data_IF_505975450681
#
_entry.id   IF_505975450681
#
_cell.length_a   1.000
_cell.length_b   1.000
_cell.length_c   1.000
_cell.angle_alpha   90.00
_cell.angle_beta   90.00
_cell.angle_gamma   90.00
#
_symmetry.space_group_name_H-M   'P 1'
#
loop_
_entity.id
_entity.type
_entity.pdbx_description
1 polymer ?
#
# COMPACT_ATOMS: atom_id res chain seq x y z
N UNK A 1 -7.15 33.18 -18.52
CA UNK A 1 -5.94 32.13 -18.98
C UNK A 1 -6.49 30.62 -17.88
N UNK A 2 -6.74 29.65 -18.53
CA UNK A 2 -7.00 28.84 -18.40
C UNK A 2 -6.03 27.46 -17.84
N UNK A 3 -6.28 27.57 -16.31
CA UNK A 3 -4.91 26.52 -15.55
C UNK A 3 -5.12 25.34 -16.40
N UNK A 4 -3.98 25.11 -16.75
CA UNK A 4 -4.05 23.36 -16.99
C UNK A 4 -4.22 22.57 -15.92
N UNK A 5 -5.27 21.62 -16.12
CA UNK A 5 -5.24 20.99 -15.09
C UNK A 5 -4.70 19.75 -14.98
N UNK A 6 -4.06 20.16 -13.80
CA UNK A 6 -2.98 18.85 -13.76
C UNK A 6 -3.58 17.59 -13.56
N UNK A 7 -2.73 16.78 -14.56
CA UNK A 7 -2.92 15.34 -15.20
C UNK A 7 -1.83 14.75 -14.73
N UNK A 8 -2.22 13.10 -14.27
CA UNK A 8 -1.22 12.67 -14.04
C UNK A 8 -1.42 11.04 -14.67
N UNK A 9 -2.41 10.81 -15.69
CA UNK A 9 -2.74 10.27 -16.99
C UNK A 9 -1.32 9.11 -17.29
N UNK A 10 -0.47 10.05 -17.78
CA UNK A 10 0.75 9.13 -18.20
C UNK A 10 1.75 8.75 -17.03
N UNK A 11 1.89 9.06 -15.59
CA UNK A 11 1.90 8.90 -14.36
C UNK A 11 1.32 7.13 -14.14
N UNK A 12 0.00 7.49 -14.11
CA UNK A 12 -0.66 6.30 -13.85
C UNK A 12 -0.64 5.26 -14.77
N UNK A 13 0.07 5.30 -15.91
CA UNK A 13 0.19 4.40 -17.04
C UNK A 13 1.51 3.27 -17.04
N UNK A 14 2.44 4.47 -16.24
CA UNK A 14 3.66 4.36 -15.92
C UNK A 14 3.63 3.42 -14.92
N UNK A 15 3.13 3.73 -13.94
CA UNK A 15 2.86 2.78 -12.92
C UNK A 15 2.50 1.41 -13.10
N UNK A 16 1.17 1.56 -13.76
CA UNK A 16 0.67 0.33 -14.49
C UNK A 16 1.46 -0.70 -15.06
N UNK A 17 2.22 0.22 -15.89
CA UNK A 17 3.24 -1.07 -16.47
C UNK A 17 4.22 -1.35 -15.46
N UNK A 18 4.64 -0.66 -14.71
CA UNK A 18 5.70 -1.29 -13.74
C UNK A 18 5.29 -2.30 -12.49
N UNK A 19 3.84 -2.17 -12.04
CA UNK A 19 3.40 -2.96 -11.71
C UNK A 19 2.96 -4.54 -11.92
N UNK A 20 2.64 -3.87 -13.01
CA UNK A 20 2.25 -5.39 -13.99
C UNK A 20 3.57 -6.24 -14.48
N UNK A 21 4.28 -5.71 -14.81
CA UNK A 21 5.79 -6.45 -15.27
C UNK A 21 5.83 -6.81 -13.71
N UNK A 22 6.45 -6.21 -12.58
CA UNK A 22 6.59 -6.87 -11.48
C UNK A 22 5.93 -8.10 -11.19
N UNK A 23 4.44 -7.91 -10.81
CA UNK A 23 3.63 -8.39 -10.14
C UNK A 23 3.75 -10.12 -10.97
N UNK A 24 4.00 -9.87 -12.97
CA UNK A 24 3.93 -10.84 -13.27
C UNK A 24 5.12 -12.20 -13.52
N UNK A 25 6.02 -11.50 -13.19
CA UNK A 25 7.51 -12.02 -12.89
C UNK A 25 7.21 -12.21 -11.68
N UNK A 26 6.93 -11.36 -10.56
CA UNK A 26 6.79 -12.57 -9.06
C UNK A 26 5.98 -14.02 -9.06
N UNK A 27 5.02 -13.49 -9.97
CA UNK A 27 4.15 -14.72 -10.00
C UNK A 27 4.48 -16.05 -10.85
N UNK A 28 5.62 -15.23 -12.43
CA UNK A 28 5.90 -16.82 -12.88
C UNK A 28 6.75 -17.02 -12.40
N UNK A 29 8.24 -16.47 -11.92
CA UNK A 29 9.09 -17.18 -11.08
C UNK A 29 9.67 -17.48 -10.13
N UNK A 30 8.09 -17.58 -9.43
CA UNK A 30 8.13 -17.75 -8.00
C UNK A 30 9.09 -18.56 -7.55
N UNK A 31 9.78 -19.75 -7.78
CA UNK A 31 10.53 -21.35 -7.67
C UNK A 31 11.50 -20.27 -7.28
N UNK A 32 11.89 -19.41 -8.16
CA UNK A 32 13.28 -19.10 -7.97
C UNK A 32 13.62 -17.67 -7.27
N UNK A 33 12.38 -17.30 -6.90
CA UNK A 33 12.44 -15.80 -6.25
C UNK A 33 12.18 -16.26 -4.76
N UNK A 34 11.70 -17.18 -4.56
CA UNK A 34 11.15 -17.26 -3.22
C UNK A 34 12.64 -17.61 -2.20
N UNK A 35 13.30 -17.51 -2.70
CA UNK A 35 14.78 -17.53 -1.94
C UNK A 35 14.98 -16.73 -0.70
N UNK A 36 15.07 -16.94 0.76
CA UNK A 36 15.26 -16.28 1.78
C UNK A 36 17.20 -15.47 1.34
N UNK A 37 16.88 -14.06 1.51
CA UNK A 37 18.15 -13.50 1.80
C UNK A 37 18.68 -13.22 2.74
N UNK A 38 17.61 -12.87 4.18
CA UNK A 38 17.68 -12.81 5.64
C UNK A 38 16.52 -12.82 6.00
N UNK A 39 16.31 -12.86 7.72
CA UNK A 39 15.16 -13.67 7.94
C UNK A 39 15.24 -12.75 9.65
N UNK A 40 14.67 -12.51 9.80
CA UNK A 40 14.92 -11.96 11.70
C UNK A 40 13.37 -12.99 12.03
N UNK A 41 13.19 -12.53 13.67
CA UNK A 41 11.97 -13.55 14.06
C UNK A 41 10.57 -12.79 13.51
N UNK A 42 10.78 -11.72 12.99
CA UNK A 42 9.46 -10.89 12.83
C UNK A 42 9.23 -10.21 11.18
N UNK A 43 10.75 -10.05 11.03
CA UNK A 43 10.57 -9.83 8.91
C UNK A 43 11.66 -10.98 8.13
N UNK A 44 10.85 -10.61 6.70
CA UNK A 44 11.79 -11.91 6.16
C UNK A 44 12.20 -11.22 4.52
N UNK A 45 13.24 -11.37 4.30
CA UNK A 45 13.57 -10.88 3.28
C UNK A 45 13.68 -11.76 1.94
N UNK A 46 13.50 -11.93 1.20
CA UNK A 46 13.86 -12.58 -0.06
C UNK A 46 14.40 -11.74 -1.50
N UNK A 47 14.96 -12.90 -2.20
CA UNK A 47 15.62 -12.47 -3.25
C UNK A 47 14.19 -11.36 -4.16
N UNK A 48 12.97 -11.95 -3.96
CA UNK A 48 11.84 -11.73 -4.86
C UNK A 48 11.72 -10.38 -4.66
N UNK A 49 11.59 -9.34 -3.28
CA UNK A 49 11.63 -8.52 -3.18
C UNK A 49 12.70 -7.51 -3.90
N UNK A 50 13.94 -7.49 -4.01
CA UNK A 50 15.45 -7.00 -4.40
C UNK A 50 14.82 -7.20 -6.36
N UNK A 51 14.90 -8.25 -6.79
CA UNK A 51 14.82 -7.99 -8.45
C UNK A 51 13.61 -7.72 -8.85
N UNK A 52 12.53 -7.34 -8.23
CA UNK A 52 11.21 -7.05 -8.68
C UNK A 52 10.89 -5.54 -8.10
N UNK A 53 12.29 -4.96 -7.17
CA UNK A 53 12.40 -3.36 -7.14
C UNK A 53 12.99 -2.99 -8.13
N UNK A 54 13.80 -3.88 -8.42
CA UNK A 54 14.90 -3.27 -9.40
C UNK A 54 14.59 -3.11 -10.69
N UNK A 55 13.58 -4.18 -11.65
CA UNK A 55 12.27 -4.17 -12.52
C UNK A 55 11.67 -2.99 -12.41
N UNK A 56 11.01 -2.37 -11.36
CA UNK A 56 10.09 -1.35 -11.42
C UNK A 56 10.66 0.16 -11.21
N UNK A 57 12.14 -0.31 -10.70
CA UNK A 57 13.32 0.85 -10.70
C UNK A 57 13.72 1.46 -12.41
N UNK A 58 13.80 0.39 -12.92
CA UNK A 58 14.39 0.38 -14.38
C UNK A 58 13.37 0.53 -15.29
N UNK A 59 12.17 0.69 -15.39
CA UNK A 59 10.49 1.45 -15.66
C UNK A 59 10.65 2.77 -15.35
N UNK A 60 10.45 2.93 -14.09
CA UNK A 60 10.28 4.29 -13.58
C UNK A 60 11.06 5.49 -13.84
N UNK A 61 12.56 4.70 -13.89
CA UNK A 61 13.77 6.23 -14.18
C UNK A 61 13.55 5.96 -15.96
N UNK A 62 13.77 5.14 -16.63
CA UNK A 62 13.56 5.43 -18.02
C UNK A 62 12.38 5.82 -18.88
N UNK A 63 10.88 6.25 -18.15
CA UNK A 63 9.68 6.87 -18.04
C UNK A 63 9.17 7.89 -17.30
N UNK A 64 10.13 8.17 -16.41
CA UNK A 64 9.90 9.42 -15.51
C UNK A 64 10.91 9.49 -15.07
N UNK A 65 10.48 11.38 -14.93
CA UNK A 65 11.50 12.42 -14.29
C UNK A 65 11.77 12.51 -12.48
N UNK A 66 10.39 12.22 -11.92
CA UNK A 66 10.38 11.81 -10.76
C UNK A 66 11.58 10.96 -10.21
N UNK A 67 11.76 11.32 -8.97
CA UNK A 67 12.67 10.54 -7.81
C UNK A 67 12.08 9.38 -7.45
N UNK A 68 12.82 8.70 -6.63
CA UNK A 68 12.06 7.56 -6.00
C UNK A 68 12.48 7.41 -4.82
N UNK A 69 11.60 7.25 -3.83
CA UNK A 69 12.01 6.24 -3.06
C UNK A 69 11.21 4.80 -2.58
N UNK A 70 12.04 3.71 -2.57
CA UNK A 70 12.00 2.33 -2.36
C UNK A 70 12.27 1.75 -1.32
N UNK A 71 11.42 0.64 -0.79
CA UNK A 71 11.61 0.13 0.72
C UNK A 71 13.29 -0.87 0.38
N UNK A 72 13.95 -0.95 -0.13
CA UNK A 72 14.89 -2.10 -0.20
C UNK A 72 16.41 -0.99 -1.13
N UNK A 73 16.26 -0.04 -1.58
CA UNK A 73 17.52 0.71 -1.93
C UNK A 73 16.83 2.10 -1.57
N UNK A 74 16.25 2.26 -0.78
CA UNK A 74 16.08 3.67 -0.40
C UNK A 74 15.73 4.55 -1.17
N UNK A 75 16.23 6.31 -1.14
CA UNK A 75 15.90 6.88 -2.08
C UNK A 75 17.37 7.16 -3.08
N UNK A 76 16.92 7.46 -4.25
CA UNK A 76 17.09 7.83 -5.91
C UNK A 76 18.12 8.62 -5.56
N UNK A 77 18.15 9.38 -4.84
CA UNK A 77 18.77 11.20 -5.07
C UNK A 77 19.00 11.44 -3.48
N UNK A 78 20.02 12.28 -3.09
CA UNK A 78 19.96 13.42 -2.05
C UNK A 78 19.12 13.80 -1.52
N UNK A 79 17.86 14.43 -2.77
CA UNK A 79 16.65 15.26 -2.45
C UNK A 79 15.79 14.68 -3.31
N UNK A 80 14.76 14.33 -2.78
CA UNK A 80 13.34 13.77 -3.24
C UNK A 80 12.42 14.83 -4.09
N UNK A 81 12.56 15.95 -3.80
CA UNK A 81 12.02 17.23 -4.21
C UNK A 81 10.25 17.16 -3.40
N UNK A 82 9.51 18.21 -3.99
CA UNK A 82 8.54 17.73 -3.59
C UNK A 82 7.31 16.54 -4.09
N UNK A 83 7.98 16.13 -5.36
CA UNK A 83 7.11 15.04 -5.99
C UNK A 83 8.21 13.63 -6.36
N UNK A 84 7.42 12.43 -5.74
CA UNK A 84 8.68 11.47 -6.06
C UNK A 84 7.86 10.60 -6.36
N UNK A 85 8.24 9.44 -6.70
CA UNK A 85 7.72 8.13 -6.26
C UNK A 85 7.93 7.16 -5.01
N UNK A 86 7.00 6.34 -4.51
CA UNK A 86 7.19 5.77 -3.02
C UNK A 86 6.67 4.27 -3.79
N UNK A 87 7.42 3.22 -3.22
CA UNK A 87 7.52 1.80 -4.30
C UNK A 87 7.55 1.23 -3.31
N UNK A 88 6.76 0.13 -3.22
CA UNK A 88 7.25 -1.26 -2.39
C UNK A 88 6.84 -2.55 -3.48
N UNK A 89 8.07 -2.81 -3.59
CA UNK A 89 8.15 -4.13 -4.85
C UNK A 89 7.61 -5.36 -4.27
N UNK A 90 6.98 -5.66 -3.16
CA UNK A 90 6.25 -6.69 -2.65
C UNK A 90 5.53 -6.61 -1.34
N UNK A 91 5.24 -5.73 -1.43
CA UNK A 91 4.10 -6.17 0.03
C UNK A 91 3.54 -7.27 0.32
N UNK A 92 3.42 -7.71 1.42
CA UNK A 92 3.36 -8.92 2.16
C UNK A 92 3.91 -9.93 2.07
N UNK A 93 5.81 -10.07 2.17
CA UNK A 93 6.47 -10.77 1.99
C UNK A 93 6.70 -12.26 2.19
N UNK A 94 6.28 -12.14 3.95
CA UNK A 94 5.72 -13.20 4.49
C UNK A 94 4.81 -14.26 4.12
N UNK A 95 3.81 -13.34 3.44
CA UNK A 95 2.69 -14.33 2.61
C UNK A 95 3.27 -14.95 1.37
N UNK A 96 4.34 -14.57 0.60
CA UNK A 96 4.37 -14.40 -0.24
C UNK A 96 5.40 -16.04 -0.45
N UNK A 97 6.43 -15.78 0.77
CA UNK A 97 7.23 -17.14 1.09
C UNK A 97 6.20 -17.93 1.51
N UNK A 98 5.12 -18.01 1.83
CA UNK A 98 4.57 -19.13 3.10
C UNK A 98 3.61 -19.45 1.54
N UNK A 99 3.21 -18.87 0.31
CA UNK A 99 1.98 -19.28 -0.77
C UNK A 99 0.60 -18.68 -0.09
N UNK A 100 0.32 -17.69 0.45
CA UNK A 100 -0.65 -17.17 1.21
C UNK A 100 -1.03 -16.12 0.12
N UNK A 101 -2.37 -16.20 -0.88
CA UNK A 101 -2.36 -15.34 -1.66
C UNK A 101 -2.93 -14.07 -1.33
N UNK A 102 -1.81 -13.47 -0.30
CA UNK A 102 -2.44 -11.57 0.07
C UNK A 102 -1.44 -11.21 -0.06
N UNK A 103 -0.62 -10.54 -0.99
CA UNK A 103 0.65 -10.08 -1.43
C UNK A 103 0.38 -8.84 -2.72
N UNK A 104 1.17 -7.97 -2.95
CA UNK A 104 1.11 -7.39 -4.00
C UNK A 104 2.38 -6.24 -4.54
N UNK A 105 1.75 -6.04 -5.65
CA UNK A 105 3.20 -4.63 -5.89
C UNK A 105 2.75 -3.57 -5.40
N UNK A 106 2.79 -2.54 -5.04
CA UNK A 106 2.69 -1.26 -4.63
C UNK A 106 3.33 -0.33 -4.70
N UNK A 107 2.81 1.24 -5.91
CA UNK A 107 3.54 1.77 -6.26
C UNK A 107 2.53 3.27 -6.23
N UNK A 108 2.97 4.59 -5.57
CA UNK A 108 2.33 5.79 -5.76
C UNK A 108 3.73 6.58 -5.68
N UNK A 109 2.58 7.72 -5.99
CA UNK A 109 3.03 8.89 -6.42
C UNK A 109 3.00 10.27 -5.36
N UNK A 110 3.19 10.66 -4.81
CA UNK A 110 3.23 11.93 -3.38
C UNK A 110 3.90 13.05 -3.76
N UNK A 111 3.00 14.40 -4.01
CA UNK A 111 3.60 15.80 -3.09
C UNK A 111 3.75 15.49 -1.86
N UNK A 112 4.93 15.60 -1.28
CA UNK A 112 5.63 15.74 0.02
C UNK A 112 4.81 14.43 0.57
N UNK A 113 4.11 14.78 1.53
CA UNK A 113 3.11 13.71 2.38
C UNK A 113 1.89 13.45 1.58
N UNK A 114 1.20 14.01 0.64
CA UNK A 114 -0.03 13.99 0.37
C UNK A 114 0.02 12.86 -0.93
N UNK A 115 -0.77 11.96 -0.88
CA UNK A 115 -1.15 10.82 -2.06
C UNK A 115 -1.59 11.69 -3.03
N UNK A 116 -0.78 11.38 -4.47
CA UNK A 116 -1.26 11.96 -5.75
C UNK A 116 -1.97 10.67 -6.37
N UNK A 117 -1.23 9.56 -7.08
CA UNK A 117 -2.33 8.55 -7.46
C UNK A 117 -1.48 7.53 -6.35
N UNK A 118 -1.69 6.37 -6.85
CA UNK A 118 -1.71 5.06 -6.47
C UNK A 118 -2.14 3.80 -7.18
N UNK A 119 -1.40 2.87 -7.53
CA UNK A 119 -1.27 1.76 -8.20
C UNK A 119 -1.24 0.59 -7.50
N UNK A 120 -2.08 -0.69 -7.11
CA UNK A 120 -1.33 -1.89 -6.14
C UNK A 120 -1.88 -3.24 -6.99
N UNK A 121 -0.66 -3.64 -7.79
CA UNK A 121 -1.39 -4.82 -8.49
C UNK A 121 -1.26 -6.20 -7.46
N UNK A 122 -2.83 -6.86 -6.94
CA UNK A 122 -2.80 -7.88 -6.78
C UNK A 122 -2.52 -9.08 -8.34
N UNK A 123 -1.21 -9.61 -7.79
CA UNK A 123 -0.94 -10.55 -8.99
C UNK A 123 -1.55 -12.20 -8.98
N UNK A 124 -1.55 -11.85 -7.73
CA UNK A 124 -2.46 -13.63 -7.64
C UNK A 124 -3.73 -13.90 -8.21
N UNK A 125 -4.47 -12.97 -8.00
CA UNK A 125 -5.69 -12.62 -8.72
C UNK A 125 -5.77 -11.81 -9.88
N UNK A 126 -4.55 -10.97 -10.60
CA UNK A 126 -4.76 -10.33 -11.73
C UNK A 126 -5.53 -9.12 -11.84
N UNK A 127 -6.00 -8.69 -10.10
CA UNK A 127 -6.77 -7.59 -9.81
C UNK A 127 -5.44 -6.13 -10.11
N UNK A 128 -6.14 -5.24 -10.58
CA UNK A 128 -5.48 -3.71 -10.50
C UNK A 128 -6.44 -2.87 -9.58
N UNK A 129 -5.77 -2.47 -8.74
CA UNK A 129 -6.12 -1.40 -8.37
C UNK A 129 -5.62 0.01 -8.37
N UNK A 130 -6.35 1.29 -8.67
CA UNK A 130 -5.99 2.28 -8.98
C UNK A 130 -6.44 3.48 -8.29
N UNK A 131 -6.12 4.56 -8.33
CA UNK A 131 -6.57 5.53 -7.45
C UNK A 131 -5.82 6.72 -8.01
N UNK A 132 -6.71 7.85 -8.69
CA UNK A 132 -6.28 9.05 -8.72
C UNK A 132 -7.07 10.29 -7.77
N UNK A 133 -6.57 10.94 -7.03
CA UNK A 133 -6.47 12.05 -5.81
C UNK A 133 -7.40 13.11 -6.27
N UNK A 134 -6.79 13.44 -7.63
CA UNK A 134 -6.93 14.73 -8.45
C UNK A 134 -8.16 14.89 -9.22
N UNK A 135 -9.06 13.87 -9.48
CA UNK A 135 -10.49 12.89 -10.59
C UNK A 135 -10.89 12.55 -9.67
N UNK A 136 -10.56 12.25 -8.43
CA UNK A 136 -11.41 11.51 -7.36
C UNK A 136 -12.12 10.05 -7.45
N UNK A 137 -11.08 9.58 -8.76
CA UNK A 137 -11.10 7.90 -9.36
C UNK A 137 -10.82 7.32 -8.61
N UNK A 138 -11.08 6.39 -8.34
CA UNK A 138 -10.78 4.93 -7.94
C UNK A 138 -11.61 3.74 -8.61
N UNK A 139 -10.34 2.91 -9.18
CA UNK A 139 -11.20 1.71 -10.06
C UNK A 139 -10.67 0.51 -9.63
N UNK A 140 -10.92 -0.64 -9.66
CA UNK A 140 -10.50 -2.04 -10.10
C UNK A 140 -10.42 -2.85 -11.27
N UNK A 141 -9.60 -3.16 -11.75
CA UNK A 141 -9.13 -3.22 -13.14
C UNK A 141 -10.16 -1.91 -13.55
N UNK A 142 -11.07 -2.43 -14.76
CA UNK A 142 -11.94 -1.36 -15.23
C UNK A 142 -13.39 -0.89 -14.73
N UNK A 143 -13.40 -1.25 -13.11
CA UNK A 143 -14.85 -0.96 -12.70
C UNK A 143 -14.28 0.47 -11.73
N UNK A 144 -15.15 1.31 -11.68
CA UNK A 144 -15.48 2.34 -10.66
C UNK A 144 -15.27 1.50 -9.10
N UNK A 145 -14.89 1.49 -8.01
CA UNK A 145 -15.15 1.49 -6.95
C UNK A 145 -15.17 2.18 -5.98
N UNK A 146 -15.47 1.68 -4.72
CA UNK A 146 -16.35 2.86 -3.33
C UNK A 146 -15.93 2.29 -2.22
N UNK A 147 -16.06 3.05 -1.34
CA UNK A 147 -15.79 2.86 0.12
C UNK A 147 -17.37 1.73 0.42
N UNK A 148 -17.28 1.32 1.83
CA UNK A 148 -18.40 0.82 2.56
C UNK A 148 -19.70 1.83 2.74
N UNK A 149 -21.04 1.52 2.80
CA UNK A 149 -21.80 2.26 3.64
C UNK A 149 -22.14 2.54 4.73
N UNK A 150 -21.57 1.20 5.61
CA UNK A 150 -21.40 0.79 7.31
C UNK A 150 -21.06 2.24 8.12
N UNK A 151 -21.75 2.08 8.80
CA UNK A 151 -21.83 3.49 9.87
C UNK A 151 -21.52 2.84 11.40
N UNK A 152 -21.76 2.06 11.70
CA UNK A 152 -21.47 0.96 12.76
C UNK A 152 -20.06 -0.12 13.42
N UNK A 153 -19.59 0.01 13.76
CA UNK A 153 -18.66 -1.07 13.94
C UNK A 153 -19.13 -2.60 14.46
N UNK A 154 -19.82 -2.39 15.00
CA UNK A 154 -21.04 -3.77 15.63
C UNK A 154 -21.22 -4.66 14.08
N UNK A 155 -21.49 -3.73 12.95
CA UNK A 155 -21.70 -4.62 11.78
C UNK A 155 -20.57 -4.37 10.74
N UNK A 156 -19.33 -3.38 10.86
CA UNK A 156 -17.79 -3.51 10.32
C UNK A 156 -17.30 -4.51 10.47
N UNK A 157 -16.09 -4.58 9.26
CA UNK A 157 -14.70 -5.49 9.49
C UNK A 157 -13.83 -4.14 9.91
N UNK A 158 -12.81 -4.39 10.77
CA UNK A 158 -11.28 -3.78 11.10
C UNK A 158 -9.88 -4.42 10.14
N UNK A 159 -9.86 -4.16 9.98
CA UNK A 159 -8.00 -4.63 9.57
C UNK A 159 -6.76 -4.09 10.46
N UNK A 160 -6.21 -4.87 10.91
CA UNK A 160 -4.92 -4.22 11.20
C UNK A 160 -4.00 -5.30 11.56
N UNK A 161 -2.92 -5.06 12.04
CA UNK A 161 -1.89 -5.90 11.89
C UNK A 161 -0.65 -5.48 13.26
N UNK A 162 0.18 -6.51 13.75
CA UNK A 162 1.07 -6.23 14.51
C UNK A 162 2.84 -6.11 13.74
N UNK A 163 3.35 -5.02 13.63
CA UNK A 163 4.31 -4.72 13.16
C UNK A 163 5.39 -4.32 13.57
N UNK A 164 6.70 -4.93 13.20
CA UNK A 164 8.08 -5.70 13.81
C UNK A 164 7.96 -4.96 15.48
N UNK A 165 7.62 -3.58 15.73
CA UNK A 165 7.74 -2.76 16.73
C UNK A 165 6.78 -2.41 17.58
N UNK A 166 5.80 -3.68 17.32
CA UNK A 166 4.53 -3.31 18.49
C UNK A 166 4.81 -3.56 19.55
N UNK A 167 3.99 -2.52 20.48
CA UNK A 167 4.39 -2.73 21.98
C UNK A 167 3.56 -3.25 22.40
N UNK A 168 4.18 -4.86 22.83
CA UNK A 168 3.43 -5.94 23.82
C UNK A 168 3.25 -5.74 25.30
N UNK A 169 3.20 -4.52 26.15
CA UNK A 169 3.04 -4.41 27.15
C UNK A 169 1.34 -4.62 27.10
N UNK A 170 0.63 -4.68 28.71
CA UNK A 170 -0.20 -5.26 29.02
C UNK A 170 -1.17 -4.31 29.06
N UNK A 171 -0.88 -3.19 29.06
CA UNK A 171 -1.79 -1.70 28.68
C UNK A 171 -2.09 -1.68 27.12
N UNK A 172 -1.13 -2.12 26.21
CA UNK A 172 -1.53 -1.68 25.03
C UNK A 172 -2.03 -2.80 24.51
N UNK A 173 -1.58 -4.01 24.76
CA UNK A 173 -2.54 -5.08 24.70
C UNK A 173 -4.25 -5.24 24.59
N UNK A 174 -4.32 -4.40 26.53
CA UNK A 174 -5.78 -4.27 26.74
C UNK A 174 -6.34 -3.70 26.16
N UNK A 175 -5.58 -2.42 25.32
CA UNK A 175 -6.37 -1.14 24.72
C UNK A 175 -7.01 -1.66 23.33
N UNK A 176 -6.12 -2.50 22.95
CA UNK A 176 -5.86 -3.21 21.40
C UNK A 176 -7.12 -4.23 21.16
N UNK A 177 -7.63 -4.62 22.37
CA UNK A 177 -8.74 -6.02 22.19
C UNK A 177 -9.73 -4.99 22.62
N UNK A 178 -9.80 -4.19 23.61
CA UNK A 178 -10.97 -3.42 23.85
C UNK A 178 -11.59 -2.68 22.39
N UNK A 179 -10.76 -2.52 21.89
CA UNK A 179 -11.35 -1.82 20.41
C UNK A 179 -11.61 -2.71 19.64
N UNK A 180 -10.63 -3.99 19.75
CA UNK A 180 -11.25 -5.38 18.63
C UNK A 180 -12.44 -6.20 18.67
N UNK A 181 -12.87 -5.39 20.40
CA UNK A 181 -14.00 -5.97 20.73
C UNK A 181 -15.50 -5.74 20.40
N UNK A 182 -15.45 -4.04 19.41
CA UNK A 182 -16.43 -3.12 19.28
C UNK A 182 -16.89 -3.65 17.86
N UNK A 183 -16.13 -4.58 16.96
CA UNK A 183 -16.06 -4.63 15.78
C UNK A 183 -17.18 -5.35 15.27
N UNK A 184 -17.79 -6.25 14.42
CA UNK A 184 -18.48 -7.49 14.02
C UNK A 184 -17.48 -8.07 13.62
N UNK A 185 -16.02 -8.23 12.87
CA UNK A 185 -14.87 -9.15 12.55
C UNK A 185 -14.16 -8.23 12.61
N UNK A 186 -12.99 -8.98 12.69
CA UNK A 186 -11.58 -8.64 12.99
C UNK A 186 -10.41 -9.28 12.05
N UNK A 187 -9.44 -8.79 11.43
CA UNK A 187 -8.68 -9.48 10.36
C UNK A 187 -7.27 -8.67 10.05
N UNK A 188 -6.45 -9.72 10.25
CA UNK A 188 -4.84 -9.47 9.94
C UNK A 188 -4.61 -10.14 8.60
N UNK A 189 -4.21 -9.47 8.22
CA UNK A 189 -3.85 -10.36 6.64
C UNK A 189 -2.37 -9.95 6.26
N UNK A 190 -1.80 -9.49 6.66
CA UNK A 190 -0.25 -9.36 6.78
C UNK A 190 0.17 -8.30 4.95
N UNK A 191 -0.65 -7.81 5.12
CA UNK A 191 -0.22 -6.74 3.65
C UNK A 191 -1.11 -5.23 3.79
N UNK A 192 -0.71 -4.79 3.97
CA UNK A 192 -1.17 -3.06 4.38
C UNK A 192 -1.78 -2.83 3.22
N UNK A 193 -1.17 -3.06 1.87
CA UNK A 193 -1.50 -2.40 0.59
C UNK A 193 -3.17 -3.24 0.86
N UNK A 194 -2.86 -4.33 0.35
CA UNK A 194 -4.30 -5.01 0.23
C UNK A 194 -5.24 -4.68 1.69
N UNK A 195 -4.99 -4.42 2.43
CA UNK A 195 -5.52 -3.85 3.56
C UNK A 195 -6.42 -2.50 3.46
N UNK A 196 -5.90 -1.63 2.78
CA UNK A 196 -6.10 -0.51 1.58
C UNK A 196 -7.18 -0.63 0.93
N UNK A 197 -6.68 -1.70 -0.02
CA UNK A 197 -7.64 -1.94 -1.47
C UNK A 197 -9.08 -2.45 -0.59
N UNK A 198 -8.72 -3.40 0.22
CA UNK A 198 -10.22 -3.56 1.07
C UNK A 198 -11.15 -2.72 1.31
N UNK A 199 -10.45 -1.43 1.97
CA UNK A 199 -11.68 -0.35 2.38
C UNK A 199 -11.71 0.44 1.37
N UNK A 200 -10.92 0.88 0.11
CA UNK A 200 -11.22 1.44 -0.81
C UNK A 200 -12.35 1.06 -2.13
N UNK A 201 -12.45 -0.71 -1.62
CA UNK A 201 -13.67 -1.45 -2.49
C UNK A 201 -14.77 -1.47 -1.44
N UNK A 202 -14.69 -1.33 -0.15
CA UNK A 202 -16.35 -1.81 0.58
C UNK A 202 -16.52 -2.81 1.28
N UNK A 203 -15.10 -3.85 0.94
CA UNK A 203 -14.92 -5.08 1.96
C UNK A 203 -14.59 -4.79 3.76
N UNK A 204 -14.19 -3.87 4.08
CA UNK A 204 -13.43 -3.79 5.37
C UNK A 204 -14.23 -1.99 5.58
N UNK A 205 -14.68 -1.67 6.28
CA UNK A 205 -14.76 0.01 7.10
C UNK A 205 -13.51 0.47 7.51
N UNK A 206 -12.59 -0.45 8.18
CA UNK A 206 -11.05 0.56 9.09
C UNK A 206 -10.00 -0.14 8.77
N UNK A 207 -8.60 -0.07 8.32
CA UNK A 207 -7.99 -0.71 8.03
C UNK A 207 -7.13 0.53 9.31
N UNK A 208 -6.21 0.08 10.16
CA UNK A 208 -5.29 0.91 10.64
C UNK A 208 -4.19 0.10 11.23
N UNK A 209 -3.03 0.71 11.41
CA UNK A 209 -1.71 -0.22 11.68
C UNK A 209 -0.66 1.01 12.62
N UNK A 210 0.21 0.77 13.46
CA UNK A 210 1.26 1.76 13.70
C UNK A 210 2.24 1.06 13.21
N UNK A 211 3.41 2.22 12.97
CA UNK A 211 5.00 1.86 12.71
C UNK A 211 5.19 1.22 11.91
N UNK A 212 4.72 1.37 10.97
CA UNK A 212 4.81 0.83 9.15
C UNK A 212 5.40 1.88 8.68
N UNK A 213 5.57 1.36 7.37
CA UNK A 213 6.25 2.09 6.26
C UNK A 213 5.54 3.20 5.44
N UNK A 214 5.89 3.75 5.07
CA UNK A 214 5.39 5.14 3.81
C UNK A 214 4.97 4.29 2.68
N UNK A 215 5.79 3.16 2.35
CA UNK A 215 5.94 2.70 1.23
C UNK A 215 4.89 1.74 1.10
N UNK A 216 4.25 0.67 2.23
CA UNK A 216 3.08 0.10 2.66
C UNK A 216 1.76 0.60 2.11
N UNK A 217 1.67 1.96 2.22
CA UNK A 217 0.43 2.50 2.45
C UNK A 217 0.16 3.56 1.52
N UNK A 218 0.74 4.43 1.22
CA UNK A 218 1.40 5.75 0.02
C UNK A 218 -0.12 5.81 -1.57
N UNK A 219 0.23 4.40 -1.88
CA UNK A 219 -0.97 4.08 -2.82
C UNK A 219 -1.81 3.63 -2.80
N UNK A 220 -1.97 2.38 -1.57
CA UNK A 220 -3.68 2.59 -1.02
C UNK A 220 -4.50 3.50 -0.13
N UNK A 221 -3.37 4.81 0.39
CA UNK A 221 -3.98 6.06 0.56
C UNK A 221 -4.85 6.47 -0.07
N UNK A 222 -4.13 6.72 -1.61
CA UNK A 222 -4.83 7.21 -2.91
C UNK A 222 -5.90 6.65 -3.13
N UNK A 223 -5.62 5.21 -3.19
CA UNK A 223 -6.58 4.76 -3.59
C UNK A 223 -7.90 4.43 -2.61
N UNK A 224 -7.55 4.70 -1.15
CA UNK A 224 -9.13 4.53 -0.37
C UNK A 224 -9.60 6.67 -0.82
N UNK A 225 -8.46 7.35 -0.55
CA UNK A 225 -9.42 9.14 -0.91
C UNK A 225 -10.04 8.44 -1.99
N UNK A 226 -9.27 8.50 -3.08
CA UNK A 226 -10.13 8.69 -4.59
C UNK A 226 -11.20 7.62 -4.95
N UNK A 227 -11.73 7.24 -3.41
CA UNK A 227 -12.74 5.90 -3.28
C UNK A 227 -14.33 6.63 -2.47
N UNK A 228 -13.89 7.87 -1.57
CA UNK A 228 -14.46 8.57 -0.82
C UNK A 228 -14.28 8.10 0.49
N UNK A 229 -13.61 7.41 0.85
CA UNK A 229 -12.63 7.35 2.04
C UNK A 229 -12.15 8.42 2.59
N UNK A 230 -11.32 8.21 4.00
CA UNK A 230 -10.42 8.89 4.69
C UNK A 230 -8.97 8.24 5.16
N UNK A 231 -7.86 8.83 4.39
CA UNK A 231 -6.43 8.35 4.95
C UNK A 231 -6.04 9.23 5.97
N UNK A 232 -5.61 8.89 7.14
CA UNK A 232 -4.84 9.63 7.77
C UNK A 232 -3.16 9.05 7.70
N UNK A 233 -2.54 9.68 7.90
CA UNK A 233 -1.03 9.56 8.18
C UNK A 233 -0.51 10.22 8.34
N UNK A 234 -0.06 9.82 10.30
CA UNK A 234 0.83 10.21 11.66
C UNK A 234 2.15 10.11 11.41
N UNK A 235 2.25 10.61 12.81
CA UNK A 235 4.02 10.19 13.12
C UNK A 235 4.61 10.16 12.31
N UNK A 236 5.13 10.50 11.21
CA UNK A 236 6.20 10.02 10.18
C UNK A 236 7.56 10.30 10.60
N UNK A 237 8.67 10.14 10.96
CA UNK A 237 9.80 9.72 11.39
C UNK A 237 10.49 9.93 10.05
N UNK A 238 12.45 10.33 10.37
CA UNK A 238 13.34 10.07 9.77
C UNK A 238 13.55 8.80 8.81
N UNK A 239 12.63 7.44 8.99
CA UNK A 239 13.22 6.22 8.61
C UNK A 239 12.00 5.99 7.77
N UNK A 240 10.91 7.08 7.51
CA UNK A 240 9.97 6.66 6.62
C UNK A 240 8.46 5.78 7.76
N UNK A 241 8.49 5.46 8.89
CA UNK A 241 7.83 4.82 9.65
C UNK A 241 6.54 5.68 10.06
N UNK A 242 5.62 5.14 9.93
CA UNK A 242 4.28 5.98 10.27
C UNK A 242 2.78 5.17 10.85
N UNK A 243 2.21 5.99 11.77
CA UNK A 243 0.84 5.25 11.66
C UNK A 243 0.16 5.63 10.79
N UNK A 244 -1.26 4.76 10.69
CA UNK A 244 -2.54 5.25 9.92
C UNK A 244 -3.63 4.44 10.59
N UNK A 245 -4.98 5.68 9.63
CA UNK A 245 -6.01 4.80 9.81
C UNK A 245 -6.62 5.30 8.48
N UNK A 246 -7.45 4.34 7.77
CA UNK A 246 -7.70 4.37 6.80
C UNK A 246 -9.67 3.82 6.99
N UNK A 247 -10.45 4.48 6.53
CA UNK A 247 -11.52 4.18 6.90
C UNK A 247 -12.45 5.02 5.77
N UNK A 248 -13.82 4.05 5.88
CA UNK A 248 -14.98 4.41 5.29
C UNK A 248 -15.04 5.98 4.88
N UNK A 249 -14.75 6.25 5.72
CA UNK A 249 -15.28 8.14 6.40
C UNK A 249 -16.76 8.31 6.91
N UNK A 250 -16.67 7.09 7.74
CA UNK A 250 -18.22 7.26 7.95
C UNK A 250 -18.39 6.01 9.77
N UNK A 251 -17.40 6.08 9.87
CA UNK A 251 -16.96 5.00 11.18
C UNK A 251 -16.28 6.02 11.79
#
# INVERSE_FOLDING_TARGET
YQMSKVNFDKEIEIAIKAAKSAGKFLREDKKNLNLKIDSNPRDTKLMADLKSEKLILDILNSDSNYPVLAEETGTSSENLGEIFWVVDPLDGTANYNRNIPICCVSIGLVKNTQPLIGVIFDFNNDDIFIGDTINKLARLNNKKIMVSDIYNRSEGVLITGLPFNTDYSDNALKKLISDMQTWKKVRMIGSAAMASCYVASGKAELYKEKGIYLWDIIAGAAIVESAGGKAEINNINEAFQVDVVFSNSKI
#
